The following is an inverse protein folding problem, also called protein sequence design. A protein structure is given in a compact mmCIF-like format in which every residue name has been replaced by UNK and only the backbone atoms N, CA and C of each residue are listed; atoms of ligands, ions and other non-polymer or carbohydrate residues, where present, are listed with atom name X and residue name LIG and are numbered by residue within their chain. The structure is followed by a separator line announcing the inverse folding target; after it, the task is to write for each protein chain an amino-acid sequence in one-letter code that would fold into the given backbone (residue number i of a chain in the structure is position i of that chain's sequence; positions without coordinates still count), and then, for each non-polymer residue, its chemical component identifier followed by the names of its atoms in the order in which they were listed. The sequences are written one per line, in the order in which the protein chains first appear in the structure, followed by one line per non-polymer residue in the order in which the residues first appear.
data_IF_899677882961
#
_entry.id   IF_899677882961
#
_cell.length_a   1.000
_cell.length_b   1.000
_cell.length_c   1.000
_cell.angle_alpha   90.00
_cell.angle_beta   90.00
_cell.angle_gamma   90.00
#
_symmetry.space_group_name_H-M   'P 1'
#
loop_
_entity.id
_entity.type
_entity.pdbx_description
1 polymer ?
#
# COMPACT_ATOMS: atom_id res chain seq x y z
N UNK A 1 2.92 -61.46 -1.10
CA UNK A 1 2.34 -60.28 -2.64
C UNK A 1 1.77 -58.80 -1.96
N UNK A 2 2.97 -57.60 -0.58
CA UNK A 2 3.62 -57.26 -1.47
C UNK A 2 2.68 -56.16 -1.30
N UNK A 3 2.65 -54.73 -0.67
CA UNK A 3 4.03 -54.09 -0.96
C UNK A 3 4.03 -52.77 0.16
N UNK A 4 5.14 -52.63 0.38
CA UNK A 4 5.75 -51.77 1.81
C UNK A 4 6.19 -50.43 1.21
N UNK A 5 5.31 -49.47 1.53
CA UNK A 5 5.82 -47.99 0.45
C UNK A 5 7.09 -47.62 1.92
N UNK A 6 8.15 -47.76 1.23
CA UNK A 6 9.77 -47.35 1.33
C UNK A 6 9.75 -45.59 1.24
N UNK A 7 9.15 -44.84 2.15
CA UNK A 7 9.28 -43.71 2.26
C UNK A 7 9.12 -42.67 3.30
N UNK A 8 10.02 -43.20 4.48
CA UNK A 8 10.47 -42.45 5.95
C UNK A 8 11.92 -42.65 6.25
N UNK A 9 12.77 -42.20 4.64
CA UNK A 9 14.13 -42.24 4.76
C UNK A 9 14.93 -40.85 5.22
N UNK A 10 14.55 -39.70 5.56
CA UNK A 10 14.56 -38.57 5.95
C UNK A 10 14.28 -38.11 7.21
N UNK A 11 13.42 -38.72 7.88
CA UNK A 11 13.46 -37.74 9.72
C UNK A 11 14.93 -37.54 10.37
N UNK A 12 14.79 -36.17 10.50
CA UNK A 12 15.79 -35.96 11.38
C UNK A 12 15.60 -35.89 12.72
N UNK A 13 16.66 -36.11 13.14
CA UNK A 13 17.51 -37.12 14.58
C UNK A 13 16.76 -36.17 15.85
N UNK A 14 15.59 -36.08 15.98
CA UNK A 14 14.53 -35.94 17.24
C UNK A 14 13.33 -36.71 17.77
N UNK A 15 13.58 -37.57 16.84
CA UNK A 15 12.41 -38.47 17.32
C UNK A 15 12.72 -39.22 18.18
N UNK A 16 12.39 -38.61 19.88
CA UNK A 16 13.00 -39.65 21.06
C UNK A 16 11.33 -39.88 21.34
N UNK A 17 10.89 -41.28 21.58
CA UNK A 17 9.93 -41.92 21.99
C UNK A 17 9.60 -41.10 22.93
N UNK A 18 8.20 -40.93 23.82
CA UNK A 18 8.10 -41.47 25.27
C UNK A 18 6.75 -41.50 25.60
N UNK A 19 6.65 -42.60 26.43
CA UNK A 19 5.49 -43.43 25.80
C UNK A 19 4.13 -42.89 26.89
N UNK A 20 2.49 -43.35 27.05
CA UNK A 20 1.49 -42.92 27.85
C UNK A 20 1.85 -43.10 29.82
N UNK A 21 1.31 -42.01 30.08
CA UNK A 21 0.91 -41.69 31.50
C UNK A 21 -0.65 -41.40 31.07
N UNK A 22 -1.31 -41.73 32.00
CA UNK A 22 -2.85 -41.43 32.21
C UNK A 22 -3.00 -40.09 32.53
N UNK A 23 -3.03 -38.74 31.72
CA UNK A 23 -3.82 -37.45 32.82
C UNK A 23 -3.91 -36.71 31.65
N UNK A 24 -5.24 -35.99 31.83
CA UNK A 24 -5.92 -34.72 30.66
C UNK A 24 -4.86 -34.37 30.20
N UNK A 25 -3.54 -34.51 29.33
CA UNK A 25 -3.11 -33.04 28.98
C UNK A 25 -4.27 -32.22 28.37
N UNK A 26 -4.59 -30.65 28.73
CA UNK A 26 -5.01 -29.58 28.39
C UNK A 26 -4.20 -29.38 27.13
N UNK A 27 -4.08 -29.63 25.83
CA UNK A 27 -3.11 -28.93 24.89
C UNK A 27 -3.37 -26.92 24.69
N UNK A 28 -2.57 -26.71 25.49
CA UNK A 28 -2.50 -24.92 25.25
C UNK A 28 -1.88 -25.26 24.01
N UNK A 29 -2.34 -23.84 23.35
CA UNK A 29 -2.29 -23.40 21.76
C UNK A 29 -1.03 -22.97 21.99
N UNK A 30 -0.38 -23.11 21.25
CA UNK A 30 0.91 -22.03 21.34
C UNK A 30 0.53 -20.63 20.72
N UNK A 31 1.18 -19.88 21.05
CA UNK A 31 1.82 -18.66 21.36
C UNK A 31 1.19 -18.34 19.55
N UNK A 32 -0.09 -17.32 19.29
CA UNK A 32 -0.21 -17.59 17.67
C UNK A 32 1.51 -16.31 17.61
N UNK A 33 1.56 -16.27 16.30
CA UNK A 33 3.26 -15.73 16.06
C UNK A 33 3.04 -14.04 16.22
N UNK A 34 3.83 -13.20 16.90
CA UNK A 34 3.32 -12.32 16.66
C UNK A 34 3.09 -11.72 15.34
N UNK A 35 1.36 -11.06 15.77
CA UNK A 35 1.19 -10.68 13.98
C UNK A 35 2.04 -9.37 13.62
N UNK A 36 3.07 -9.74 12.98
CA UNK A 36 3.70 -8.30 12.45
C UNK A 36 2.82 -7.68 11.40
N UNK A 37 1.82 -7.43 11.94
CA UNK A 37 0.70 -6.00 11.31
C UNK A 37 1.43 -5.24 11.49
N UNK A 38 2.00 -3.95 10.77
CA UNK A 38 1.87 -2.63 11.24
C UNK A 38 0.86 -2.11 12.17
N UNK A 39 1.49 -1.44 13.46
CA UNK A 39 0.68 -0.86 14.36
C UNK A 39 0.70 0.37 13.66
N UNK A 40 -0.20 0.42 12.85
CA UNK A 40 -0.83 2.00 11.94
C UNK A 40 -1.40 2.28 12.94
N UNK A 41 -1.04 3.52 14.11
CA UNK A 41 -1.38 3.67 15.47
C UNK A 41 -3.37 4.10 15.07
N UNK A 42 -4.25 3.46 15.23
CA UNK A 42 -5.82 3.67 15.64
C UNK A 42 -6.39 4.96 15.91
N UNK A 43 -4.75 5.90 15.98
CA UNK A 43 -5.53 7.62 15.80
C UNK A 43 -6.27 8.05 14.41
N UNK A 44 -7.37 8.64 14.60
CA UNK A 44 -7.98 9.52 13.06
C UNK A 44 -7.04 10.48 12.92
N UNK A 45 -6.75 10.23 11.46
CA UNK A 45 -6.05 11.22 10.91
C UNK A 45 -6.23 12.78 11.11
N UNK A 46 -5.28 12.84 11.18
CA UNK A 46 -5.22 14.51 11.69
C UNK A 46 -5.30 15.29 10.02
N UNK A 47 -6.52 15.93 10.15
CA UNK A 47 -6.96 16.83 8.43
C UNK A 47 -6.34 18.19 8.29
N UNK A 48 -5.25 18.25 7.09
CA UNK A 48 -4.76 19.24 6.76
C UNK A 48 -5.64 19.80 5.20
N UNK A 49 -6.16 20.97 5.49
CA UNK A 49 -6.34 21.13 3.86
C UNK A 49 -5.25 21.70 3.00
N UNK A 50 -5.28 20.88 1.48
CA UNK A 50 -4.39 20.99 0.92
C UNK A 50 -4.56 21.39 -0.84
N UNK A 51 -5.14 22.77 -0.67
CA UNK A 51 -5.75 23.02 -2.15
C UNK A 51 -5.20 22.78 -3.21
N UNK A 52 -3.13 22.57 -2.89
CA UNK A 52 -2.45 22.37 -4.09
C UNK A 52 -1.90 21.30 -4.53
N UNK A 53 -2.88 20.25 -3.92
CA UNK A 53 -3.30 18.91 -4.17
C UNK A 53 -4.09 18.33 -5.48
N UNK A 54 -3.57 17.59 -6.12
CA UNK A 54 -4.37 17.33 -7.52
C UNK A 54 -3.51 15.67 -8.10
N UNK A 55 -5.12 15.06 -8.12
CA UNK A 55 -4.23 13.44 -9.17
C UNK A 55 -3.97 13.72 -10.52
N UNK A 56 -5.00 14.34 -11.05
CA UNK A 56 -4.26 14.86 -12.69
C UNK A 56 -3.97 15.68 -12.67
N UNK A 57 -3.36 16.78 -12.09
CA UNK A 57 -1.45 17.52 -12.57
C UNK A 57 -1.21 18.43 -11.63
N UNK A 58 -0.14 18.74 -11.82
CA UNK A 58 0.42 20.23 -11.06
C UNK A 58 1.83 19.72 -10.03
N UNK A 59 2.27 20.89 -9.97
CA UNK A 59 3.59 20.87 -9.34
C UNK A 59 3.70 19.95 -7.68
N UNK A 60 2.26 19.36 -7.56
CA UNK A 60 2.44 18.28 -6.11
C UNK A 60 1.80 16.64 -6.46
N UNK A 61 1.51 16.56 -7.84
CA UNK A 61 1.03 15.23 -8.12
C UNK A 61 1.67 14.18 -8.07
N UNK A 62 1.45 13.08 -8.29
CA UNK A 62 2.32 12.11 -8.46
C UNK A 62 2.87 11.69 -10.28
N UNK A 63 4.16 11.73 -10.01
CA UNK A 63 4.85 11.84 -11.30
C UNK A 63 4.87 10.28 -11.98
N UNK A 64 3.66 9.97 -12.95
CA UNK A 64 3.94 8.70 -13.82
C UNK A 64 3.60 9.52 -14.85
N UNK A 65 3.85 8.45 -16.14
CA UNK A 65 3.95 8.61 -17.32
C UNK A 65 2.27 9.27 -17.60
N UNK A 66 1.71 9.85 -18.48
CA UNK A 66 0.99 10.24 -19.38
C UNK A 66 -0.23 8.99 -19.93
N UNK A 67 0.64 7.72 -20.04
CA UNK A 67 0.41 7.03 -20.97
C UNK A 67 0.35 5.60 -20.66
N UNK A 68 -0.84 4.54 -20.62
CA UNK A 68 -0.69 3.71 -20.23
C UNK A 68 0.23 2.68 -20.77
N UNK A 69 0.35 2.58 -22.06
CA UNK A 69 1.58 1.61 -22.14
C UNK A 69 3.23 1.75 -21.97
N UNK A 70 2.93 3.12 -21.63
CA UNK A 70 4.65 3.70 -20.42
C UNK A 70 4.40 3.22 -19.04
N UNK A 71 3.83 3.15 -18.31
CA UNK A 71 3.54 2.74 -16.77
C UNK A 71 3.87 1.68 -16.43
N UNK A 72 4.21 0.60 -17.56
CA UNK A 72 4.39 -0.76 -16.75
C UNK A 72 5.84 -0.49 -17.04
N UNK A 73 6.74 0.13 -18.07
CA UNK A 73 8.22 0.45 -18.35
C UNK A 73 8.60 1.26 -17.10
N UNK A 74 8.38 1.71 -16.26
CA UNK A 74 8.98 2.73 -15.31
C UNK A 74 9.73 2.55 -14.22
N UNK A 75 10.05 0.60 -14.13
CA UNK A 75 10.32 -0.43 -13.09
C UNK A 75 10.03 -1.94 -13.02
N UNK A 76 11.04 -2.97 -12.69
CA UNK A 76 9.96 -3.90 -12.52
C UNK A 76 9.20 -4.20 -11.85
N UNK A 77 8.01 -4.58 -12.46
CA UNK A 77 6.87 -5.16 -11.38
C UNK A 77 6.23 -6.31 -11.69
N UNK A 78 5.12 -6.46 -10.70
CA UNK A 78 4.02 -7.41 -10.68
C UNK A 78 3.02 -6.95 -10.83
N UNK A 79 1.99 -7.85 -11.94
CA UNK A 79 0.58 -7.34 -12.04
C UNK A 79 -0.32 -8.04 -10.99
N UNK A 80 -0.65 -7.88 -9.90
CA UNK A 80 -1.24 -8.52 -8.69
C UNK A 80 -2.82 -9.05 -8.76
N UNK A 81 -3.53 -7.90 -9.22
CA UNK A 81 -4.82 -7.81 -9.46
C UNK A 81 -5.44 -7.43 -10.81
N UNK A 82 -6.59 -7.94 -11.15
CA UNK A 82 -7.21 -7.99 -12.64
C UNK A 82 -8.28 -7.82 -12.63
N UNK A 83 -8.95 -6.70 -12.69
CA UNK A 83 -11.16 -6.52 -12.40
C UNK A 83 -11.33 -6.14 -13.49
N UNK A 84 -12.17 -7.02 -14.48
CA UNK A 84 -12.69 -6.44 -15.48
C UNK A 84 -14.55 -6.22 -15.13
N UNK A 85 -14.76 -5.35 -15.76
CA UNK A 85 -16.42 -4.79 -15.46
C UNK A 85 -17.02 -4.30 -16.79
N UNK A 86 -18.18 -4.52 -17.13
CA UNK A 86 -18.74 -3.62 -18.09
C UNK A 86 -19.84 -2.89 -17.20
N UNK A 87 -19.57 -1.32 -17.54
CA UNK A 87 -20.25 -0.23 -17.18
C UNK A 87 -20.56 0.59 -18.49
N UNK A 88 -21.85 0.96 -18.74
CA UNK A 88 -22.86 1.29 -19.77
C UNK A 88 -22.10 0.87 -21.41
N UNK A 89 -22.11 -0.32 -21.11
CA UNK A 89 -21.50 -0.91 -22.94
C UNK A 89 -20.10 -0.53 -23.07
N UNK A 90 -19.31 -0.23 -21.62
CA UNK A 90 -17.71 0.09 -21.87
C UNK A 90 -16.88 -0.79 -20.97
N UNK A 91 -16.08 -1.58 -21.40
CA UNK A 91 -15.23 -2.58 -20.63
C UNK A 91 -14.40 -1.91 -19.86
N UNK A 92 -14.23 -1.76 -18.42
CA UNK A 92 -13.81 -1.08 -18.04
C UNK A 92 -12.58 -2.16 -16.91
N UNK A 93 -11.17 -1.78 -17.13
CA UNK A 93 -10.02 -2.70 -16.39
C UNK A 93 -9.56 -2.08 -15.04
N UNK A 94 -9.68 -2.59 -14.26
CA UNK A 94 -8.97 -2.40 -13.32
C UNK A 94 -7.77 -2.94 -12.85
N UNK A 95 -6.04 -2.37 -12.79
CA UNK A 95 -5.29 -3.11 -12.86
C UNK A 95 -4.64 -2.52 -11.39
N UNK A 96 -3.49 -3.46 -10.80
CA UNK A 96 -2.82 -3.22 -9.52
C UNK A 96 -1.37 -3.50 -9.88
N UNK A 97 -0.14 -2.83 -9.84
CA UNK A 97 0.79 -2.82 -10.06
C UNK A 97 1.53 -3.03 -9.11
N UNK A 98 2.34 -4.16 -8.70
CA UNK A 98 3.29 -3.93 -7.45
C UNK A 98 4.58 -3.69 -7.84
N UNK A 99 5.20 -2.64 -7.75
CA UNK A 99 6.80 -2.03 -8.11
C UNK A 99 7.34 -2.61 -6.45
N UNK A 100 8.87 -2.97 -6.20
CA UNK A 100 9.40 -2.96 -5.39
C UNK A 100 9.68 -0.95 -4.60
N UNK A 101 8.68 -1.16 -3.72
CA UNK A 101 8.80 0.11 -2.53
C UNK A 101 7.73 1.25 -3.60
N UNK A 102 6.39 0.33 -4.28
CA UNK A 102 5.32 0.92 -4.98
C UNK A 102 4.62 0.36 -5.02
N UNK A 103 3.10 0.77 -4.53
CA UNK A 103 1.59 0.03 -5.23
C UNK A 103 1.19 0.88 -5.90
N UNK A 104 0.41 0.74 -6.89
CA UNK A 104 -0.38 1.50 -7.82
C UNK A 104 -1.14 0.97 -8.76
N UNK A 105 -2.56 1.78 -8.51
CA UNK A 105 -4.11 0.99 -8.67
C UNK A 105 -3.98 2.13 -9.74
N UNK A 106 -4.94 1.52 -10.90
CA UNK A 106 -5.10 2.34 -12.38
C UNK A 106 -6.76 1.76 -12.75
N UNK A 107 -7.11 2.68 -13.66
CA UNK A 107 -8.28 2.12 -14.59
C UNK A 107 -8.12 2.41 -15.67
N UNK A 108 -8.49 1.47 -16.56
CA UNK A 108 -8.18 1.81 -18.24
C UNK A 108 -9.46 1.50 -18.85
N UNK A 109 -10.10 2.05 -19.78
CA UNK A 109 -11.13 2.12 -20.46
C UNK A 109 -11.39 1.44 -21.99
N UNK A 110 -11.40 0.72 -22.22
CA UNK A 110 -11.64 0.02 -23.66
C UNK A 110 -12.15 0.96 -24.34
N UNK A 111 -12.52 1.47 -24.51
CA UNK A 111 -12.84 3.15 -25.08
C UNK A 111 -11.77 3.86 -25.62
N UNK A 112 -10.82 3.94 -24.38
CA UNK A 112 -9.37 4.63 -24.71
C UNK A 112 -8.42 4.23 -23.90
N UNK A 113 -8.19 2.62 -24.52
CA UNK A 113 -6.44 1.56 -23.78
C UNK A 113 -5.29 2.23 -23.40
N UNK A 114 -4.86 3.62 -24.48
CA UNK A 114 -3.64 4.23 -24.11
C UNK A 114 -3.82 5.56 -23.06
N UNK A 115 -4.91 5.48 -22.49
CA UNK A 115 -4.81 6.74 -21.34
C UNK A 115 -5.57 5.79 -19.78
N UNK A 116 -5.12 5.72 -19.17
CA UNK A 116 -5.39 5.62 -17.56
C UNK A 116 -5.81 6.72 -16.24
N UNK A 117 -6.69 6.20 -15.63
CA UNK A 117 -7.05 7.28 -14.40
C UNK A 117 -6.03 6.69 -13.00
N UNK A 118 -5.74 7.26 -12.52
CA UNK A 118 -5.30 7.18 -11.17
C UNK A 118 -6.51 6.81 -10.17
N UNK A 119 -6.06 5.68 -9.56
CA UNK A 119 -7.47 4.90 -8.19
C UNK A 119 -6.20 5.67 -7.21
N UNK A 120 -5.30 4.55 -6.89
CA UNK A 120 -4.46 5.17 -5.67
C UNK A 120 -3.16 4.55 -6.14
N UNK A 121 -2.32 5.06 -5.45
CA UNK A 121 -1.10 4.93 -5.19
C UNK A 121 -0.59 4.92 -3.78
N UNK A 122 0.36 3.95 -3.57
CA UNK A 122 1.01 3.28 -1.71
C UNK A 122 2.59 3.81 -2.22
N UNK A 123 3.52 4.62 -1.72
CA UNK A 123 5.01 4.73 -1.87
C UNK A 123 5.29 4.22 -0.52
N UNK A 124 6.16 3.28 -0.13
CA UNK A 124 6.79 2.86 1.32
C UNK A 124 8.52 2.85 0.91
N UNK A 125 9.29 3.24 -0.02
CA UNK A 125 10.45 3.60 -0.12
C UNK A 125 10.95 4.89 -1.05
N UNK A 126 11.93 5.12 -0.90
CA UNK A 126 12.28 6.64 -1.21
C UNK A 126 13.06 6.64 -2.70
N UNK A 127 12.55 5.47 -3.57
CA UNK A 127 12.81 5.30 -4.84
C UNK A 127 11.67 6.14 -5.57
N UNK A 128 10.59 6.46 -4.71
CA UNK A 128 9.39 6.88 -5.68
C UNK A 128 8.86 8.18 -4.61
N UNK A 129 8.42 8.82 -4.95
CA UNK A 129 7.72 10.11 -4.65
C UNK A 129 6.62 10.39 -5.77
N UNK A 130 5.73 11.35 -4.46
CA UNK A 130 4.00 11.65 -4.83
C UNK A 130 4.09 13.31 -4.50
N UNK A 131 4.42 13.89 -5.75
CA UNK A 131 4.64 15.33 -5.56
C UNK A 131 6.14 15.48 -5.35
N UNK A 132 6.62 16.00 -4.06
CA UNK A 132 7.73 16.36 -3.49
C UNK A 132 7.67 15.50 -2.10
N UNK A 133 7.05 14.73 -1.42
CA UNK A 133 6.79 13.67 -0.82
C UNK A 133 7.38 12.50 -1.24
N UNK A 134 8.46 12.45 -0.66
CA UNK A 134 9.16 10.90 -0.39
C UNK A 134 9.16 10.39 1.04
N UNK A 135 9.60 9.04 0.66
CA UNK A 135 10.03 8.11 2.02
C UNK A 135 11.18 8.72 3.00
N UNK A 136 11.24 8.77 4.35
CA UNK A 136 11.96 9.20 4.87
C UNK A 136 12.47 11.08 4.66
N UNK A 137 11.57 11.50 4.23
CA UNK A 137 12.13 12.99 4.27
C UNK A 137 11.02 13.52 5.04
N UNK A 138 11.48 15.08 5.61
CA UNK A 138 10.35 15.66 6.62
C UNK A 138 9.05 16.65 5.48
N UNK A 139 8.12 16.57 5.82
CA UNK A 139 6.93 16.98 5.18
C UNK A 139 7.36 18.70 5.99
N UNK A 140 7.03 19.71 4.62
CA UNK A 140 7.60 20.90 4.74
C UNK A 140 6.27 22.02 5.68
N UNK A 141 7.61 22.72 6.75
CA UNK A 141 7.00 23.61 7.29
C UNK A 141 5.86 24.35 7.41
N UNK A 142 5.50 24.94 6.25
CA UNK A 142 4.55 26.01 6.08
C UNK A 142 2.80 24.63 6.37
N UNK A 143 2.79 23.53 5.44
CA UNK A 143 1.86 22.48 5.81
C UNK A 143 1.24 22.43 7.62
N UNK A 144 2.10 22.95 8.30
CA UNK A 144 1.97 22.89 9.29
C UNK A 144 1.48 24.44 10.07
N UNK A 145 0.00 24.21 10.29
CA UNK A 145 -0.42 25.64 11.00
C UNK A 145 0.10 25.30 12.53
N UNK A 146 0.08 27.13 12.97
CA UNK A 146 0.26 26.86 14.39
C UNK A 146 -0.28 25.84 15.41
N UNK A 147 -1.22 25.22 15.27
CA UNK A 147 -2.19 24.55 15.91
C UNK A 147 -1.45 23.48 16.99
N UNK A 148 -1.75 23.85 18.40
CA UNK A 148 -0.97 22.34 18.99
C UNK A 148 -1.38 20.98 18.97
N UNK A 149 -1.83 20.92 18.61
CA UNK A 149 -2.89 19.41 17.79
C UNK A 149 -1.98 18.99 16.83
N UNK A 150 -0.99 19.33 15.74
CA UNK A 150 -0.06 19.21 15.11
C UNK A 150 1.00 18.88 15.92
N UNK A 151 1.44 19.47 16.65
CA UNK A 151 2.67 19.64 17.35
C UNK A 151 3.50 18.24 17.44
N UNK A 152 2.28 16.97 18.42
CA UNK A 152 2.65 15.55 18.25
C UNK A 152 2.99 14.90 16.94
N UNK A 153 1.67 15.29 15.91
CA UNK A 153 1.56 14.78 14.70
C UNK A 153 3.19 14.95 14.03
N UNK A 154 3.70 16.22 13.89
CA UNK A 154 4.72 16.25 13.36
C UNK A 154 6.17 15.56 13.50
N UNK A 155 5.78 14.55 14.85
CA UNK A 155 6.69 13.88 15.34
C UNK A 155 6.36 12.31 14.91
N UNK A 156 4.93 11.73 15.45
CA UNK A 156 4.73 10.74 14.82
C UNK A 156 3.19 11.02 15.03
N UNK A 157 2.51 10.34 13.67
CA UNK A 157 1.41 10.06 13.57
C UNK A 157 0.88 9.97 12.45
N UNK A 158 -0.50 10.12 11.89
CA UNK A 158 -1.24 10.06 10.45
C UNK A 158 -1.52 11.42 10.16
N UNK A 159 -1.65 11.89 9.22
CA UNK A 159 -1.79 13.35 8.60
C UNK A 159 -2.37 12.96 7.31
N UNK A 160 -4.01 13.03 6.90
CA UNK A 160 -4.46 13.51 5.88
C UNK A 160 -4.40 14.66 5.17
N UNK A 161 -4.06 15.03 3.96
CA UNK A 161 -3.51 16.48 2.99
C UNK A 161 -5.55 16.00 2.56
N UNK A 162 -6.14 16.79 2.32
CA UNK A 162 -7.30 16.72 1.67
C UNK A 162 -7.40 17.96 1.00
N UNK A 163 -7.33 17.50 -0.46
CA UNK A 163 -7.34 18.03 -1.51
C UNK A 163 -9.19 18.63 -2.39
N UNK A 164 -9.51 18.81 -3.40
CA UNK A 164 -10.75 18.94 -3.81
C UNK A 164 -11.37 17.61 -4.00
N UNK A 165 -10.38 16.98 -4.94
CA UNK A 165 -10.86 15.57 -5.48
C UNK A 165 -10.10 14.63 -5.17
N UNK A 166 -9.35 14.57 -3.91
CA UNK A 166 -8.14 13.89 -3.78
C UNK A 166 -7.90 13.61 -2.16
N UNK A 167 -7.25 12.75 -2.05
CA UNK A 167 -6.14 12.69 -0.52
C UNK A 167 -5.03 11.90 -0.32
N UNK A 168 -4.35 12.41 0.39
CA UNK A 168 -3.00 11.71 0.51
C UNK A 168 -3.08 11.47 2.20
N UNK A 169 -2.65 10.22 2.55
CA UNK A 169 -2.04 10.27 3.82
C UNK A 169 -0.87 9.60 3.81
N UNK A 170 -0.48 10.58 4.99
CA UNK A 170 1.19 10.24 5.30
C UNK A 170 1.17 9.96 6.64
N UNK A 171 2.24 8.67 6.75
CA UNK A 171 2.49 8.48 8.14
C UNK A 171 4.18 8.36 8.67
N UNK A 172 3.45 9.55 9.48
CA UNK A 172 4.64 9.80 10.12
C UNK A 172 5.85 9.03 10.92
N UNK A 173 6.97 9.34 11.35
CA UNK A 173 7.58 8.03 12.31
C UNK A 173 8.93 9.92 12.59
N UNK A 174 9.29 10.23 13.61
CA UNK A 174 10.42 10.70 13.76
C UNK A 174 10.65 11.71 13.14
N UNK A 175 9.23 12.70 13.04
CA UNK A 175 8.82 13.40 12.03
C UNK A 175 9.55 13.08 10.68
N UNK A 176 9.82 11.95 9.91
CA UNK A 176 9.81 11.40 8.48
C UNK A 176 8.79 10.96 7.77
N UNK A 177 8.30 10.77 6.76
CA UNK A 177 7.53 9.67 6.22
C UNK A 177 8.16 8.85 5.96
N UNK A 178 7.36 7.58 6.44
CA UNK A 178 7.62 6.53 5.92
C UNK A 178 6.83 5.57 5.64
N UNK A 179 5.49 5.94 5.20
CA UNK A 179 4.56 6.20 4.23
C UNK A 179 3.67 7.13 3.57
N UNK A 180 3.13 7.21 2.16
CA UNK A 180 2.66 7.76 1.91
C UNK A 180 1.74 7.31 0.76
N UNK A 181 0.07 7.28 1.37
CA UNK A 181 -0.84 6.75 0.28
C UNK A 181 -1.86 7.73 -0.43
N UNK A 182 -2.23 7.57 -1.35
CA UNK A 182 -2.76 8.81 -2.55
C UNK A 182 -3.90 8.46 -2.55
N UNK A 183 -5.35 8.80 -2.74
CA UNK A 183 -6.61 8.22 -3.36
C UNK A 183 -6.96 9.62 -3.76
N UNK A 184 -7.26 9.07 -5.32
CA UNK A 184 -8.80 9.60 -5.71
C UNK A 184 -9.63 10.07 -6.09
N UNK A 185 -10.60 10.31 -5.76
CA UNK A 185 -12.40 10.27 -5.20
C UNK A 185 -13.22 10.33 -6.87
N UNK A 186 -12.54 10.87 -7.96
CA UNK A 186 -13.00 10.95 -9.08
C UNK A 186 -11.32 11.29 -10.10
N UNK A 187 -11.09 9.93 -10.46
CA UNK A 187 -9.93 9.57 -11.34
C UNK A 187 -10.48 9.76 -12.40
N UNK A 188 -10.59 11.18 -13.24
CA UNK A 188 -10.60 11.24 -14.70
C UNK A 188 -9.29 10.59 -15.54
N UNK A 189 -8.95 10.18 -16.75
CA UNK A 189 -7.95 9.80 -17.62
C UNK A 189 -7.67 10.89 -17.62
N UNK A 190 -6.00 10.28 -17.47
CA UNK A 190 -4.85 11.38 -17.60
C UNK A 190 -4.70 12.06 -19.07
N UNK A 191 -4.91 13.18 -19.30
CA UNK A 191 -4.92 14.33 -20.43
C UNK A 191 -3.41 13.90 -21.33
#
# INVERSE_FOLDING_TARGET
MDELPDALRHAPAWAVTVALAAGGVVFAAPPAPPASASAASNAAPVRVPAEWFSCDGGKYALQLPHHYPTLPKIGKHKVVDLEVRQVDGATVTTRRFQYIGMRLDVRVLSSDPDRYALLAAEVTSRRWQIGRFSVGTRPWPWMWSPEPSLKDVKLHGLLELVGAGDSALLWLNDGRVERVSYRCRAAAPRA
#
